data_IF_286957492846
#
_entry.id   IF_286957492846
#
_cell.length_a   1.000
_cell.length_b   1.000
_cell.length_c   1.000
_cell.angle_alpha   90.00
_cell.angle_beta   90.00
_cell.angle_gamma   90.00
#
_symmetry.space_group_name_H-M   'P 1'
#
loop_
_entity.id
_entity.type
_entity.pdbx_description
1 polymer ?
#
# COMPACT_ATOMS: atom_id res chain seq x y z
N UNK A 1 -12.89 -12.95 10.54
CA UNK A 1 -12.44 -11.65 11.50
C UNK A 1 -14.20 -10.66 12.20
N UNK A 2 -12.94 -10.48 13.38
CA UNK A 2 -13.59 -9.75 14.42
C UNK A 2 -14.47 -8.89 14.21
N UNK A 3 -15.59 -7.77 14.67
CA UNK A 3 -15.77 -6.17 14.27
C UNK A 3 -14.77 -5.52 13.66
N UNK A 4 -14.27 -5.02 12.86
CA UNK A 4 -13.05 -4.18 12.44
C UNK A 4 -13.84 -2.72 12.88
N UNK A 5 -12.98 -1.58 13.41
CA UNK A 5 -13.12 -0.46 13.31
C UNK A 5 -13.22 -0.47 12.40
N UNK A 6 -14.37 1.11 11.99
CA UNK A 6 -14.22 2.41 10.77
C UNK A 6 -13.06 2.37 10.29
N UNK A 7 -12.45 2.71 11.02
CA UNK A 7 -10.89 3.51 11.00
C UNK A 7 -9.54 2.55 10.17
N UNK A 8 -9.93 1.41 11.27
CA UNK A 8 -9.07 0.14 10.52
C UNK A 8 -9.26 -0.42 8.65
N UNK A 9 -10.73 0.14 8.50
CA UNK A 9 -11.53 -0.69 7.40
C UNK A 9 -10.85 0.47 5.90
N UNK A 10 -11.16 1.36 6.67
CA UNK A 10 -10.71 2.73 5.75
C UNK A 10 -8.83 2.33 5.25
N UNK A 11 -7.98 2.48 6.14
CA UNK A 11 -6.76 2.29 6.39
C UNK A 11 -6.22 1.27 5.58
N UNK A 12 -6.99 -0.02 5.54
CA UNK A 12 -6.84 -1.60 5.01
C UNK A 12 -7.46 -1.00 3.62
N UNK A 13 -8.26 -0.42 3.29
CA UNK A 13 -8.66 -0.15 2.05
C UNK A 13 -7.65 1.37 1.25
N UNK A 14 -7.44 2.14 1.86
CA UNK A 14 -5.98 2.51 1.31
C UNK A 14 -4.95 1.65 1.02
N UNK A 15 -4.46 0.58 1.72
CA UNK A 15 -3.21 -0.02 1.07
C UNK A 15 -3.40 -0.66 0.25
N UNK A 16 -5.07 -1.39 0.24
CA UNK A 16 -5.17 -1.96 -0.94
C UNK A 16 -5.20 -1.76 -2.15
N UNK A 17 -5.68 -0.30 -2.57
CA UNK A 17 -5.71 0.65 -3.68
C UNK A 17 -4.24 1.24 -3.69
N UNK A 18 -3.50 1.39 -2.74
CA UNK A 18 -1.59 1.44 -2.90
C UNK A 18 -1.03 0.56 -3.49
N UNK A 19 -1.38 -0.81 -3.39
CA UNK A 19 -0.44 -2.07 -3.73
C UNK A 19 -1.12 -2.26 -5.86
N UNK A 20 -0.42 -1.79 -6.02
CA UNK A 20 -0.91 -1.51 -7.82
C UNK A 20 0.29 -1.17 -8.56
N UNK A 21 0.48 -1.37 -9.52
CA UNK A 21 1.93 -1.88 -10.49
C UNK A 21 1.78 0.10 -11.13
N UNK A 22 3.30 0.51 -11.29
CA UNK A 22 3.33 1.57 -12.08
C UNK A 22 2.23 1.89 -13.20
N UNK A 23 1.46 2.29 -13.33
CA UNK A 23 1.09 2.80 -14.99
C UNK A 23 1.87 3.45 -16.25
N UNK A 24 1.11 2.37 -17.15
CA UNK A 24 2.40 2.82 -18.57
C UNK A 24 2.82 3.88 -18.92
N UNK A 25 1.59 4.75 -18.60
CA UNK A 25 2.09 6.99 -19.25
C UNK A 25 2.86 7.10 -18.40
N UNK A 26 3.22 6.80 -16.96
CA UNK A 26 4.04 7.34 -15.77
C UNK A 26 5.56 6.31 -16.23
N UNK A 27 5.75 5.33 -16.56
CA UNK A 27 6.95 4.79 -17.20
C UNK A 27 7.23 5.63 -18.38
N UNK A 28 6.62 5.88 -19.32
CA UNK A 28 6.54 6.69 -20.80
C UNK A 28 6.95 7.94 -20.32
N UNK A 29 6.32 8.74 -19.69
CA UNK A 29 6.68 10.18 -19.07
C UNK A 29 8.16 9.86 -18.41
N UNK A 30 8.29 9.36 -17.48
CA UNK A 30 9.66 9.46 -16.90
C UNK A 30 11.28 8.57 -17.49
N UNK A 31 10.73 8.21 -18.45
CA UNK A 31 11.61 7.91 -19.72
C UNK A 31 12.30 6.16 -19.04
N UNK A 32 11.07 5.57 -18.55
CA UNK A 32 11.49 4.03 -17.70
C UNK A 32 12.17 4.53 -16.42
N UNK A 33 12.95 5.78 -15.71
CA UNK A 33 13.35 5.63 -14.28
C UNK A 33 12.20 4.64 -13.73
N UNK A 34 11.19 4.46 -13.51
CA UNK A 34 10.40 4.85 -12.23
C UNK A 34 9.15 3.20 -12.70
N UNK A 35 10.21 2.20 -13.52
CA UNK A 35 9.66 0.96 -14.21
C UNK A 35 8.41 0.48 -12.92
N UNK A 36 9.16 0.40 -11.23
CA UNK A 36 8.20 -1.03 -10.48
C UNK A 36 7.61 -0.02 -9.71
N UNK A 37 6.93 -0.39 -8.65
CA UNK A 37 6.63 0.01 -7.53
C UNK A 37 7.36 -0.09 -6.21
N UNK A 38 8.27 0.49 -5.57
CA UNK A 38 9.19 0.04 -4.49
C UNK A 38 8.22 -0.71 -3.37
N UNK A 39 7.22 -0.07 -3.25
CA UNK A 39 5.92 -0.49 -2.04
C UNK A 39 4.87 -1.11 -2.09
N UNK A 40 5.30 -2.28 -3.04
CA UNK A 40 4.17 -3.31 -3.62
C UNK A 40 4.44 -4.24 -2.21
N UNK A 41 3.28 -4.63 -1.87
CA UNK A 41 3.26 -5.53 -0.69
C UNK A 41 2.89 -6.84 -0.68
N UNK A 42 2.88 -7.96 -0.26
CA UNK A 42 2.23 -9.03 -0.02
C UNK A 42 1.60 -9.55 0.81
N UNK A 43 0.40 -10.10 1.13
CA UNK A 43 -0.09 -10.39 2.66
C UNK A 43 1.00 -11.57 2.89
N UNK A 44 1.68 -12.41 2.19
CA UNK A 44 2.71 -13.50 2.69
C UNK A 44 3.59 -12.97 3.51
N UNK A 45 4.18 -12.64 2.69
CA UNK A 45 5.44 -11.39 2.90
C UNK A 45 5.86 -10.21 3.87
N UNK A 46 4.52 -9.61 4.10
CA UNK A 46 4.68 -8.32 4.53
C UNK A 46 3.51 -8.03 5.18
N UNK A 47 3.27 -8.14 7.00
CA UNK A 47 2.29 -7.62 7.86
C UNK A 47 2.05 -6.29 7.69
N UNK A 48 0.33 -6.20 7.24
CA UNK A 48 0.00 -4.86 7.65
C UNK A 48 -0.14 -4.04 9.07
N UNK A 49 0.79 -3.87 9.79
CA UNK A 49 0.31 -3.02 11.31
C UNK A 49 -0.71 -2.19 10.73
N UNK A 50 -2.07 -1.96 11.37
CA UNK A 50 -2.83 -1.06 11.39
C UNK A 50 -2.93 -0.23 12.59
N UNK A 51 -2.80 -0.34 13.47
CA UNK A 51 -3.24 -0.41 15.23
C UNK A 51 -2.23 1.10 15.51
N UNK A 52 -1.21 0.59 15.63
CA UNK A 52 0.19 1.38 16.31
C UNK A 52 0.97 2.54 15.45
N UNK A 53 0.09 3.94 15.44
CA UNK A 53 0.58 5.09 14.83
C UNK A 53 1.54 5.96 15.48
N UNK A 54 1.39 5.94 16.94
CA UNK A 54 2.25 6.96 17.76
C UNK A 54 3.33 6.09 18.45
N UNK A 55 3.58 4.80 18.22
CA UNK A 55 5.11 4.27 18.12
C UNK A 55 5.90 4.18 17.32
N UNK A 56 5.63 5.18 15.83
CA UNK A 56 6.70 5.46 15.15
C UNK A 56 7.43 6.83 15.36
N UNK A 57 7.83 7.14 16.33
CA UNK A 57 8.99 8.38 16.47
C UNK A 57 10.50 7.98 16.75
#
# INVERSE_FOLDING_TARGET
>A
MAKNSLTTKMRLSKKTRQNRRVPNFAIVKSGRKVTRNPKTRNWRRDKLNTRNWRERK
#
